data_IF_330888279295
#
_entry.id   IF_330888279295
#
_cell.length_a   1.000
_cell.length_b   1.000
_cell.length_c   1.000
_cell.angle_alpha   90.00
_cell.angle_beta   90.00
_cell.angle_gamma   90.00
#
_symmetry.space_group_name_H-M   'P 1'
#
loop_
_entity.id
_entity.type
_entity.pdbx_description
1 polymer ?
#
# COMPACT_ATOMS: atom_id res chain seq x y z
N UNK A 1 15.18 -30.15 44.54
CA UNK A 1 14.15 -29.84 44.79
C UNK A 1 14.53 -29.29 43.34
N UNK A 2 14.07 -29.49 42.33
CA UNK A 2 14.28 -28.73 40.79
C UNK A 2 13.34 -27.65 40.78
N UNK A 3 13.34 -26.40 40.28
CA UNK A 3 12.70 -25.56 40.16
C UNK A 3 12.12 -25.37 38.34
N UNK A 4 11.14 -25.77 38.13
CA UNK A 4 10.79 -26.03 37.01
C UNK A 4 9.87 -24.33 36.92
N UNK A 5 10.55 -23.57 35.92
CA UNK A 5 9.85 -22.46 35.82
C UNK A 5 9.11 -22.41 34.46
N UNK A 6 7.54 -22.14 34.81
CA UNK A 6 6.49 -22.39 33.62
C UNK A 6 6.97 -21.36 32.53
N UNK A 7 6.98 -22.29 31.61
CA UNK A 7 6.77 -21.50 30.28
C UNK A 7 6.03 -21.19 29.53
N UNK A 8 5.67 -19.71 29.83
CA UNK A 8 4.63 -19.19 29.01
C UNK A 8 4.26 -19.11 27.65
N UNK A 9 3.12 -19.96 27.49
CA UNK A 9 3.03 -20.18 25.60
C UNK A 9 2.62 -18.50 25.53
N UNK A 10 3.46 -17.88 24.75
CA UNK A 10 3.68 -16.95 23.51
C UNK A 10 1.94 -16.95 23.44
N UNK A 11 1.49 -15.55 23.73
CA UNK A 11 -0.23 -15.34 22.84
C UNK A 11 -0.12 -14.94 21.46
N UNK A 12 0.08 -15.79 20.62
CA UNK A 12 0.13 -15.45 19.07
C UNK A 12 -1.31 -14.33 18.93
N UNK A 13 -0.47 -13.30 18.19
CA UNK A 13 -1.70 -12.57 17.98
C UNK A 13 -2.58 -12.81 17.17
N UNK A 14 -4.30 -12.88 17.11
CA UNK A 14 -5.16 -13.11 16.20
C UNK A 14 -4.79 -12.68 14.70
N UNK A 15 -4.96 -13.66 13.76
CA UNK A 15 -4.64 -12.98 12.40
C UNK A 15 -5.72 -12.98 12.20
N UNK A 16 -6.01 -11.45 11.33
CA UNK A 16 -6.72 -10.70 10.43
C UNK A 16 -6.69 -10.98 9.45
N UNK A 17 -7.55 -11.00 8.57
CA UNK A 17 -7.65 -11.42 7.09
C UNK A 17 -8.58 -10.09 6.54
N UNK A 18 -7.54 -9.29 5.19
CA UNK A 18 -8.19 -7.92 4.90
C UNK A 18 -8.62 -8.90 3.52
N UNK A 19 -9.91 -8.04 2.71
CA UNK A 19 -10.29 -8.71 1.37
C UNK A 19 -9.88 -7.51 0.83
N UNK A 20 -10.53 -7.81 -1.19
CA UNK A 20 -10.62 -6.70 -1.81
C UNK A 20 -9.14 -6.59 -2.39
N UNK A 21 -8.27 -7.17 -2.04
CA UNK A 21 -6.73 -7.69 -3.11
C UNK A 21 -6.47 -8.52 -3.08
N UNK A 22 -5.49 -9.18 -4.29
CA UNK A 22 -5.17 -10.36 -4.59
C UNK A 22 -3.53 -10.40 -4.45
N UNK A 23 -3.11 -8.95 -4.83
CA UNK A 23 -1.32 -9.30 -5.14
C UNK A 23 -1.11 -7.75 -3.95
N UNK A 24 -0.82 -8.02 -2.93
CA UNK A 24 -0.45 -6.60 -1.92
C UNK A 24 0.71 -6.59 -2.30
N UNK A 25 1.30 -5.77 -2.42
CA UNK A 25 2.97 -5.48 -2.57
C UNK A 25 3.40 -4.42 -1.60
N UNK A 26 2.54 -3.48 -1.05
CA UNK A 26 3.31 -2.47 -0.77
C UNK A 26 2.43 -2.16 0.70
N UNK A 27 2.70 -1.58 1.90
CA UNK A 27 2.01 -1.45 3.02
C UNK A 27 2.74 -0.31 3.81
N UNK A 28 2.32 0.28 4.55
CA UNK A 28 2.74 1.64 4.90
C UNK A 28 1.90 1.71 6.37
N UNK A 29 1.87 2.05 7.86
CA UNK A 29 1.41 2.06 8.77
C UNK A 29 0.80 3.41 9.17
N UNK A 30 -0.29 3.89 9.24
CA UNK A 30 -0.99 4.99 9.35
C UNK A 30 -1.51 5.22 10.68
N UNK A 31 -0.91 5.95 11.49
CA UNK A 31 -1.67 6.03 13.17
C UNK A 31 -1.48 5.00 13.81
N UNK A 32 -2.23 4.87 14.54
CA UNK A 32 -2.32 3.32 15.34
C UNK A 32 -2.61 2.45 15.08
N UNK A 33 -3.62 2.58 14.31
CA UNK A 33 -4.51 0.77 13.96
C UNK A 33 -5.07 1.36 12.48
N UNK A 34 -4.32 1.97 11.80
CA UNK A 34 -4.64 1.94 10.39
C UNK A 34 -3.13 1.64 9.77
N UNK A 35 -3.37 1.26 8.08
CA UNK A 35 -2.56 1.22 7.30
C UNK A 35 -2.78 1.23 5.66
N UNK A 36 -1.94 1.70 5.14
CA UNK A 36 -2.58 1.99 3.61
C UNK A 36 -1.60 0.77 2.69
N UNK A 37 -2.10 0.28 1.74
CA UNK A 37 -1.83 -0.52 1.10
C UNK A 37 -1.83 -0.43 -0.51
N UNK A 38 -1.30 -0.69 -1.26
CA UNK A 38 -0.99 -0.13 -2.68
C UNK A 38 -1.02 -2.36 -3.11
N UNK A 39 -1.36 -2.33 -4.78
CA UNK A 39 -1.36 -3.66 -5.43
C UNK A 39 -0.41 -3.46 -6.46
N UNK A 40 -0.04 -4.72 -6.67
CA UNK A 40 0.55 -4.66 -8.28
C UNK A 40 -0.34 -4.61 -9.27
N UNK A 41 -1.36 -5.45 -9.64
CA UNK A 41 -2.20 -5.54 -10.48
C UNK A 41 -3.12 -4.39 -10.39
N UNK A 42 -3.36 -3.65 -9.50
CA UNK A 42 -3.88 -2.72 -10.29
C UNK A 42 -3.35 -0.65 -9.42
N UNK A 43 -3.86 0.32 -9.80
CA UNK A 43 -3.45 1.43 -9.24
C UNK A 43 -4.50 1.96 -7.95
N UNK A 44 -4.90 1.32 -7.04
CA UNK A 44 -5.42 1.33 -5.75
C UNK A 44 -5.23 1.55 -4.89
N UNK A 45 -5.33 2.77 -4.12
CA UNK A 45 -4.20 2.78 -2.93
C UNK A 45 -5.76 2.60 -1.95
N UNK A 46 -5.53 1.92 -0.93
CA UNK A 46 -6.63 1.09 -0.10
C UNK A 46 -5.94 1.69 1.70
N UNK A 47 -7.08 1.82 2.28
CA UNK A 47 -6.52 1.33 3.44
C UNK A 47 -7.36 0.47 4.38
N UNK A 48 -6.87 -0.21 5.77
CA UNK A 48 -7.65 -0.69 5.82
C UNK A 48 -7.26 -0.82 7.53
N UNK A 49 -8.11 -1.63 8.57
CA UNK A 49 -7.94 -1.50 9.94
C UNK A 49 -6.73 -2.15 10.27
N UNK A 50 -5.83 -2.00 11.06
CA UNK A 50 -4.74 -3.22 11.44
C UNK A 50 -5.03 -4.40 12.32
N UNK A 51 -6.59 -4.31 13.14
CA UNK A 51 -6.99 -5.35 14.04
C UNK A 51 -8.27 -5.65 13.58
N UNK A 52 -8.86 -5.53 12.75
CA UNK A 52 -10.23 -6.15 12.53
C UNK A 52 -9.68 -6.32 11.02
N UNK A 53 -10.26 -7.62 10.97
CA UNK A 53 -10.99 -8.44 9.69
C UNK A 53 -11.91 -7.74 8.68
N UNK A 54 -11.68 -7.74 7.23
CA UNK A 54 -12.79 -7.25 6.77
C UNK A 54 -12.56 -6.42 5.34
N UNK A 55 -13.05 -5.76 4.80
CA UNK A 55 -13.29 -4.78 3.42
C UNK A 55 -11.97 -3.52 3.99
N UNK A 56 -11.56 -2.70 2.46
CA UNK A 56 -10.58 -1.43 3.23
C UNK A 56 -12.04 -0.43 3.39
N UNK A 57 -11.72 0.62 4.62
CA UNK A 57 -12.51 1.49 4.78
C UNK A 57 -12.35 2.78 3.67
N UNK A 58 -11.46 2.76 2.68
CA UNK A 58 -11.42 3.53 2.06
C UNK A 58 -10.40 3.24 0.81
N UNK A 59 -10.79 3.42 -0.41
CA UNK A 59 -9.90 3.17 -2.14
C UNK A 59 -10.15 4.45 -2.78
N UNK A 60 -8.56 4.45 -3.26
CA UNK A 60 -8.34 5.73 -4.27
C UNK A 60 -7.85 4.96 -5.34
N UNK A 61 -8.27 4.67 -6.88
CA UNK A 61 -7.67 4.68 -8.13
C UNK A 61 -6.88 6.05 -8.32
N UNK A 62 -5.82 5.57 -8.69
CA UNK A 62 -4.89 7.10 -8.59
C UNK A 62 -4.38 7.03 -10.47
N UNK A 63 -4.71 5.95 -11.15
CA UNK A 63 -4.40 5.97 -12.53
C UNK A 63 -4.48 7.20 -13.25
N UNK A 64 -5.79 8.45 -13.02
CA UNK A 64 -5.46 9.49 -13.51
C UNK A 64 -4.40 10.47 -13.41
N UNK A 65 -4.21 10.39 -11.96
CA UNK A 65 -3.01 11.24 -10.88
C UNK A 65 -1.72 10.77 -11.60
N UNK A 66 -1.48 9.67 -11.88
CA UNK A 66 0.04 9.25 -12.24
C UNK A 66 0.10 9.14 -13.95
N UNK A 67 -1.37 9.42 -15.42
CA UNK A 67 -1.21 9.15 -16.13
C UNK A 67 -1.19 8.68 -16.83
N UNK A 68 -1.80 7.21 -16.40
CA UNK A 68 -1.45 5.83 -16.67
C UNK A 68 -1.89 5.92 -18.34
N UNK A 69 -1.18 5.06 -19.13
CA UNK A 69 -1.96 4.86 -20.07
C UNK A 69 -2.56 3.37 -20.24
N UNK A 70 -3.65 3.61 -20.58
CA UNK A 70 -4.66 2.42 -20.62
C UNK A 70 -4.84 0.98 -21.63
N UNK A 71 -3.25 1.53 -22.40
CA UNK A 71 -2.69 0.19 -23.05
C UNK A 71 -2.44 -0.67 -22.49
N UNK A 72 -1.32 -0.41 -21.37
CA UNK A 72 -0.51 -1.03 -19.94
C UNK A 72 -1.07 -0.73 -18.76
N UNK A 73 -2.43 -0.70 -18.06
CA UNK A 73 -3.24 -0.13 -17.35
C UNK A 73 -1.84 -0.32 -16.15
N UNK A 74 -1.14 -0.90 -15.52
CA UNK A 74 -0.41 -1.29 -14.48
C UNK A 74 0.55 -0.12 -13.96
N UNK A 75 0.78 0.63 -13.27
CA UNK A 75 1.51 1.21 -12.64
C UNK A 75 2.90 0.19 -11.77
N UNK A 76 2.18 -1.29 -11.36
CA UNK A 76 2.88 -1.69 -10.80
C UNK A 76 3.94 -1.44 -9.14
N UNK A 77 3.33 -0.95 -8.43
CA UNK A 77 4.28 -0.91 -7.19
C UNK A 77 4.15 -1.21 -6.35
N UNK A 78 5.76 -1.06 -6.38
CA UNK A 78 6.30 -2.21 -5.46
C UNK A 78 6.92 -1.98 -4.17
N UNK A 79 6.93 -1.23 -3.26
CA UNK A 79 7.30 -0.18 -2.16
C UNK A 79 6.56 0.80 -2.24
N UNK A 80 6.97 1.39 -0.44
CA UNK A 80 6.46 2.59 0.09
C UNK A 80 7.04 2.98 1.41
N UNK A 81 7.69 4.03 1.49
CA UNK A 81 7.75 4.40 2.75
C UNK A 81 7.16 5.69 3.82
N UNK A 82 7.12 6.35 4.83
CA UNK A 82 6.41 6.67 5.27
C UNK A 82 7.40 8.31 6.12
N UNK A 83 7.32 9.57 5.81
CA UNK A 83 7.77 10.68 6.42
C UNK A 83 6.49 11.35 6.77
N UNK A 84 6.40 11.36 8.24
CA UNK A 84 5.27 11.71 8.84
C UNK A 84 3.89 11.56 8.29
N UNK A 85 3.15 12.99 8.02
CA UNK A 85 1.69 12.55 6.94
C UNK A 85 2.33 12.05 5.58
N UNK A 86 3.10 12.11 5.23
CA UNK A 86 3.31 11.66 3.58
C UNK A 86 3.94 10.07 3.31
N UNK A 87 3.62 9.80 2.42
CA UNK A 87 4.10 8.30 1.95
C UNK A 87 4.66 8.39 0.63
N UNK A 88 5.31 7.92 0.68
CA UNK A 88 6.15 8.00 -0.68
C UNK A 88 6.11 6.55 -1.57
N UNK A 89 5.80 6.58 -2.86
CA UNK A 89 5.72 5.54 -3.59
C UNK A 89 6.54 5.16 -4.19
N UNK A 90 7.13 3.93 -4.83
CA UNK A 90 8.12 3.26 -6.15
C UNK A 90 7.23 2.21 -6.43
N UNK A 91 7.16 2.76 -8.19
CA UNK A 91 7.07 1.25 -8.90
C UNK A 91 7.92 0.12 -9.30
N UNK A 92 7.60 -0.97 -10.01
CA UNK A 92 8.69 -1.91 -9.53
C UNK A 92 10.33 -1.27 -11.14
N UNK A 93 9.62 -0.19 -11.60
CA UNK A 93 10.60 0.14 -13.26
C UNK A 93 10.88 -1.17 -14.02
N UNK A 94 10.19 -1.79 -13.64
CA UNK A 94 10.32 -3.64 -14.31
C UNK A 94 9.54 -3.30 -16.56
N UNK A 95 10.07 -4.38 -17.06
CA UNK A 95 9.85 -4.39 -18.53
C UNK A 95 9.10 -5.42 -18.46
N UNK A 96 8.07 -5.82 -19.38
CA UNK A 96 7.24 -7.02 -19.34
C UNK A 96 8.39 -8.53 -19.65
N UNK A 97 7.42 -9.79 -19.25
CA UNK A 97 8.07 -10.78 -19.39
C UNK A 97 9.15 -11.10 -20.95
N UNK A 98 8.45 -9.95 -21.98
CA UNK A 98 9.26 -9.72 -23.37
C UNK A 98 10.45 -8.81 -23.58
N UNK A 99 10.49 -8.43 -22.04
CA UNK A 99 11.54 -7.53 -21.91
C UNK A 99 11.72 -6.08 -22.78
N UNK A 100 9.97 -5.44 -23.13
CA UNK A 100 9.45 -4.43 -23.33
C UNK A 100 9.51 -3.53 -22.35
N UNK A 101 9.54 -2.47 -22.66
CA UNK A 101 9.85 -1.09 -21.85
C UNK A 101 8.08 -1.00 -20.99
N UNK A 102 7.83 -0.78 -20.23
CA UNK A 102 6.72 -0.49 -19.44
C UNK A 102 6.59 1.15 -18.85
N UNK A 103 6.04 2.48 -19.56
CA UNK A 103 6.86 3.27 -19.01
C UNK A 103 5.73 3.85 -17.83
N UNK A 104 4.27 3.13 -17.62
CA UNK A 104 3.60 3.10 -16.41
C UNK A 104 4.59 2.82 -15.45
N UNK A 105 4.93 1.75 -15.58
CA UNK A 105 5.95 1.14 -14.24
C UNK A 105 6.94 2.05 -13.61
N UNK A 106 7.31 3.16 -14.40
CA UNK A 106 8.06 4.34 -14.79
C UNK A 106 7.82 5.44 -13.52
N UNK A 107 7.02 5.19 -12.24
CA UNK A 107 6.35 6.23 -11.56
C UNK A 107 7.14 6.08 -10.10
N UNK A 108 7.68 7.11 -9.47
CA UNK A 108 8.04 7.66 -7.84
C UNK A 108 6.62 8.82 -8.00
N UNK A 109 6.28 8.63 -6.64
CA UNK A 109 5.12 9.27 -6.42
C UNK A 109 4.99 9.92 -5.33
N UNK A 110 4.53 10.80 -4.67
CA UNK A 110 4.06 10.96 -3.18
C UNK A 110 2.35 11.20 -2.70
N UNK A 111 1.93 10.84 -1.88
CA UNK A 111 0.53 10.71 -1.39
C UNK A 111 0.59 11.42 0.28
N UNK A 112 -0.40 12.53 0.63
CA UNK A 112 -0.37 12.93 2.20
C UNK A 112 -1.51 12.16 2.29
N UNK A 113 -1.73 12.03 3.69
CA UNK A 113 -2.67 11.37 4.83
C UNK A 113 -3.44 12.43 5.13
N UNK A 114 -4.84 12.67 5.21
CA UNK A 114 -5.06 13.84 5.78
C UNK A 114 -6.58 13.33 6.37
N UNK A 115 -6.94 13.61 7.75
CA UNK A 115 -7.98 13.20 8.36
C UNK A 115 -8.80 14.43 8.75
N UNK A 116 -9.84 14.55 7.85
CA UNK A 116 -11.26 15.05 7.55
C UNK A 116 -12.21 14.85 8.17
N UNK A 117 -12.98 15.12 8.94
CA UNK A 117 -14.66 15.08 9.69
C UNK A 117 -14.58 13.73 10.43
N UNK A 118 -13.34 12.84 10.72
CA UNK A 118 -12.81 11.72 11.38
C UNK A 118 -12.81 10.85 10.35
N UNK A 119 -12.90 10.64 9.07
CA UNK A 119 -12.45 10.13 7.76
C UNK A 119 -11.09 10.55 7.19
N UNK A 120 -10.37 9.13 6.93
CA UNK A 120 -9.11 9.22 5.93
C UNK A 120 -9.24 9.76 4.37
N UNK A 121 -8.29 10.14 4.23
CA UNK A 121 -8.30 10.88 2.66
C UNK A 121 -6.65 10.81 2.15
N UNK A 122 -6.25 10.02 0.71
CA UNK A 122 -4.91 10.57 0.62
C UNK A 122 -5.13 10.91 -0.34
N UNK A 123 -4.43 12.38 -0.35
CA UNK A 123 -4.07 13.34 -1.24
C UNK A 123 -2.97 13.08 -2.03
N UNK A 124 -2.87 12.70 -3.25
CA UNK A 124 -2.18 13.00 -4.12
C UNK A 124 -1.42 14.04 -4.55
N UNK A 125 0.28 13.97 -4.24
CA UNK A 125 0.93 15.43 -4.63
C UNK A 125 1.73 15.59 -5.24
N UNK A 126 2.28 14.89 -6.23
CA UNK A 126 3.72 14.53 -7.01
C UNK A 126 4.10 13.67 -7.59
N UNK A 127 4.06 13.27 -9.10
CA UNK A 127 4.48 12.27 -9.32
C UNK A 127 6.31 12.60 -10.21
N UNK A 128 7.26 11.27 -10.21
CA UNK A 128 8.15 11.89 -11.41
C UNK A 128 7.62 10.38 -12.43
N UNK A 129 7.82 10.85 -13.21
CA UNK A 129 8.19 9.69 -14.78
C UNK A 129 9.91 9.36 -14.54
N UNK A 130 10.09 8.46 -13.94
CA UNK A 130 11.73 8.01 -14.27
C UNK A 130 11.98 7.03 -15.56
N UNK A 131 12.80 7.40 -16.24
CA UNK A 131 12.99 7.10 -17.72
C UNK A 131 14.26 5.81 -17.29
#
# INVERSE_FOLDING_TARGET
>A
MVLALPVTAGTHSPITKHFGMCDASAAVPVGSNLFVVANDEDNTLRIYKRNESGESIYSQDISSFLQIDPKHPEADIEGATRIKNRIYWIASHGSNKESKTRPNRHRFFATEIEAIGGKFNLKPIAYLSLA
#
